data_IF_859624044102
#
_entry.id   IF_859624044102
#
_cell.length_a   1.000
_cell.length_b   1.000
_cell.length_c   1.000
_cell.angle_alpha   90.00
_cell.angle_beta   90.00
_cell.angle_gamma   90.00
#
_symmetry.space_group_name_H-M   'P 1'
#
loop_
_entity.id
_entity.type
_entity.pdbx_description
1 polymer ?
#
# COMPACT_ATOMS: atom_id res chain seq x y z
N UNK A 1 49.67 -45.56 54.42
CA UNK A 1 50.31 -44.26 54.19
C UNK A 1 50.11 -43.31 52.86
N UNK A 2 50.53 -41.86 53.49
CA UNK A 2 50.24 -40.85 52.29
C UNK A 2 48.66 -41.00 52.33
N UNK A 3 47.92 -39.91 52.75
CA UNK A 3 48.23 -38.27 53.67
C UNK A 3 47.91 -37.18 52.47
N UNK A 4 46.84 -36.99 52.38
CA UNK A 4 46.19 -35.21 51.90
C UNK A 4 44.98 -35.39 52.49
N UNK A 5 44.66 -34.24 53.62
CA UNK A 5 45.02 -32.82 53.96
C UNK A 5 43.82 -32.02 53.40
N UNK A 6 43.02 -31.29 53.99
CA UNK A 6 42.63 -29.81 53.13
C UNK A 6 40.96 -29.97 53.12
N UNK A 7 40.23 -29.69 53.43
CA UNK A 7 40.09 -28.58 54.47
C UNK A 7 38.83 -27.44 53.63
N UNK A 8 38.01 -27.12 54.71
CA UNK A 8 37.76 -25.52 54.72
C UNK A 8 36.06 -25.17 53.54
N UNK A 9 35.20 -24.62 54.66
CA UNK A 9 34.32 -23.56 54.86
C UNK A 9 33.32 -23.46 53.51
N UNK A 10 31.96 -23.74 54.16
CA UNK A 10 31.11 -22.59 53.56
C UNK A 10 31.23 -21.30 52.60
N UNK A 11 30.59 -21.58 51.67
CA UNK A 11 30.06 -19.89 50.74
C UNK A 11 28.81 -20.43 50.66
N UNK A 12 27.49 -20.74 51.47
CA UNK A 12 26.44 -20.73 50.42
C UNK A 12 26.02 -19.28 49.89
N UNK A 13 26.08 -19.16 49.03
CA UNK A 13 26.42 -18.22 47.91
C UNK A 13 24.48 -18.26 47.91
N UNK A 14 24.34 -17.68 49.16
CA UNK A 14 22.61 -17.06 49.04
C UNK A 14 22.68 -15.99 48.01
N UNK A 15 22.25 -15.97 46.90
CA UNK A 15 21.74 -15.26 45.67
C UNK A 15 20.48 -14.38 46.26
N UNK A 16 21.01 -13.30 47.53
CA UNK A 16 20.01 -11.94 48.22
C UNK A 16 20.16 -11.60 46.49
N UNK A 17 18.73 -11.87 45.92
CA UNK A 17 17.83 -11.39 44.71
C UNK A 17 17.67 -9.79 45.60
N UNK A 18 18.17 -8.81 45.47
CA UNK A 18 17.59 -7.37 46.05
C UNK A 18 16.28 -7.44 45.17
N UNK A 19 14.98 -7.93 45.53
CA UNK A 19 14.26 -6.89 45.00
C UNK A 19 14.32 -5.93 45.71
N UNK A 20 14.74 -4.56 45.04
CA UNK A 20 14.57 -3.49 44.87
C UNK A 20 13.30 -3.37 45.22
N UNK A 21 13.03 -2.84 46.76
CA UNK A 21 11.74 -2.55 47.29
C UNK A 21 11.41 -1.13 46.53
N UNK A 22 11.37 -0.98 45.26
CA UNK A 22 10.86 0.52 44.46
C UNK A 22 9.33 0.40 45.58
N UNK A 23 9.69 1.50 46.21
CA UNK A 23 8.00 1.90 47.37
C UNK A 23 6.65 2.20 45.79
N UNK A 24 6.18 1.67 46.13
CA UNK A 24 4.55 1.52 45.05
C UNK A 24 4.60 3.66 45.25
N UNK A 25 3.98 3.87 43.48
CA UNK A 25 4.01 5.06 43.41
C UNK A 25 2.65 6.16 43.86
N UNK A 26 2.31 6.70 44.43
CA UNK A 26 0.98 7.06 44.98
C UNK A 26 0.19 7.25 44.03
N UNK A 27 -1.29 7.32 43.59
CA UNK A 27 -2.25 7.49 42.82
C UNK A 27 -1.99 9.27 42.78
N UNK A 28 -1.95 9.99 43.72
CA UNK A 28 -1.19 11.21 43.55
C UNK A 28 -0.33 12.07 42.63
N UNK A 29 0.75 11.26 42.51
CA UNK A 29 1.54 11.31 41.65
C UNK A 29 1.54 10.86 40.39
N UNK A 30 0.48 10.15 40.06
CA UNK A 30 -0.46 10.49 38.38
C UNK A 30 -1.26 12.31 38.50
N UNK A 31 -2.30 12.52 39.44
CA UNK A 31 -2.45 13.71 39.16
C UNK A 31 -1.20 14.64 38.92
N UNK A 32 -0.10 14.88 39.76
CA UNK A 32 0.99 15.56 39.77
C UNK A 32 1.08 15.80 38.11
N UNK A 33 1.36 14.99 37.44
CA UNK A 33 1.54 15.30 35.95
C UNK A 33 0.54 15.74 35.36
N UNK A 34 -0.56 15.99 36.01
CA UNK A 34 -1.57 16.77 35.15
C UNK A 34 -2.22 15.61 34.34
N UNK A 35 -2.62 14.95 34.59
CA UNK A 35 -3.65 14.10 33.81
C UNK A 35 -5.08 13.84 33.76
N UNK A 36 -5.64 13.71 32.37
CA UNK A 36 -7.22 13.51 32.93
C UNK A 36 -7.37 12.50 33.28
N UNK A 37 -7.90 12.18 34.13
CA UNK A 37 -8.29 11.09 34.40
C UNK A 37 -9.55 10.47 33.98
N UNK A 38 -10.28 11.32 33.93
CA UNK A 38 -11.65 11.01 32.95
C UNK A 38 -11.70 10.92 31.10
N UNK A 39 -9.88 11.14 30.82
CA UNK A 39 -9.71 10.41 29.59
C UNK A 39 -9.43 8.84 29.20
N UNK A 40 -9.69 8.13 29.92
CA UNK A 40 -8.71 7.05 30.47
C UNK A 40 -9.13 6.18 29.02
N UNK A 41 -8.28 5.29 28.29
CA UNK A 41 -7.91 4.51 27.15
C UNK A 41 -8.23 2.92 28.08
N UNK A 42 -8.55 1.66 27.62
CA UNK A 42 -8.54 0.91 28.07
C UNK A 42 -7.05 0.17 28.91
N UNK A 43 -7.01 -0.38 29.71
CA UNK A 43 -5.90 -1.10 30.46
C UNK A 43 -5.63 -2.36 29.33
N UNK A 44 -4.45 -2.51 28.85
CA UNK A 44 -3.74 -2.47 28.14
C UNK A 44 -2.99 -3.90 29.21
N UNK A 45 -3.28 -5.22 29.52
CA UNK A 45 -2.30 -6.46 29.37
C UNK A 45 -1.59 -6.92 28.47
N UNK A 46 -0.16 -6.58 29.80
CA UNK A 46 0.75 -7.13 29.07
C UNK A 46 1.29 -8.82 29.48
N UNK A 47 1.97 -9.46 29.15
CA UNK A 47 2.41 -10.71 29.37
C UNK A 47 3.41 -10.96 30.28
N UNK A 48 3.80 -10.21 31.13
CA UNK A 48 4.46 -9.85 32.45
C UNK A 48 3.04 -10.05 33.46
N UNK A 49 2.07 -9.76 32.61
CA UNK A 49 1.05 -9.45 34.16
C UNK A 49 0.83 -7.96 34.39
N UNK A 50 1.33 -6.93 34.30
CA UNK A 50 1.36 -5.61 33.90
C UNK A 50 -0.01 -4.93 33.20
N UNK A 51 -0.32 -4.02 33.72
CA UNK A 51 -1.56 -3.87 33.25
C UNK A 51 -0.87 -1.84 33.01
N UNK A 52 -1.09 -1.29 31.76
CA UNK A 52 -1.00 0.09 31.63
C UNK A 52 -1.95 0.37 31.15
N UNK A 53 -1.97 1.87 31.68
CA UNK A 53 -3.34 2.68 31.59
C UNK A 53 -2.75 3.87 31.40
N UNK A 54 -4.00 4.62 30.13
CA UNK A 54 -3.01 5.76 29.51
C UNK A 54 -3.98 6.82 29.53
N UNK A 55 -3.52 8.54 29.98
CA UNK A 55 -4.24 9.42 30.26
C UNK A 55 -3.69 10.59 29.91
N UNK A 56 -4.11 10.98 29.12
CA UNK A 56 -4.57 12.59 28.44
C UNK A 56 -4.09 13.61 29.22
N UNK A 57 -2.92 14.26 29.20
CA UNK A 57 -2.22 15.31 30.14
C UNK A 57 -2.97 16.47 29.85
N UNK A 58 -3.66 17.24 30.84
CA UNK A 58 -4.24 18.68 30.58
C UNK A 58 -3.56 19.65 30.27
N UNK A 59 -4.50 20.06 28.98
CA UNK A 59 -3.40 21.40 28.56
C UNK A 59 -2.13 21.19 27.75
N UNK A 60 -2.21 19.92 27.07
CA UNK A 60 -1.03 19.47 26.79
C UNK A 60 -1.31 18.49 25.54
N UNK A 61 -0.44 18.66 24.79
CA UNK A 61 -0.15 17.01 23.42
C UNK A 61 0.21 16.13 24.19
N UNK A 62 0.87 15.86 25.40
CA UNK A 62 1.63 14.81 25.62
C UNK A 62 0.59 13.69 26.57
N UNK A 63 0.87 12.46 26.78
CA UNK A 63 0.08 11.00 27.22
C UNK A 63 0.99 11.22 28.77
N UNK A 64 -0.11 10.63 29.59
CA UNK A 64 0.55 9.90 30.84
C UNK A 64 0.50 8.19 30.92
N UNK A 65 1.41 7.55 30.70
CA UNK A 65 1.60 6.46 31.01
C UNK A 65 1.58 5.95 32.05
N UNK A 66 1.18 5.13 32.73
CA UNK A 66 1.14 4.31 34.10
C UNK A 66 1.07 2.88 34.44
N UNK A 67 2.11 2.05 34.63
CA UNK A 67 2.22 1.06 34.66
C UNK A 67 2.00 0.02 36.14
N UNK A 68 1.16 -0.60 36.20
CA UNK A 68 0.44 -1.18 37.48
C UNK A 68 0.63 -2.79 37.30
N UNK A 69 1.40 -2.97 38.24
CA UNK A 69 1.96 -4.62 38.54
C UNK A 69 1.19 -4.83 40.00
N UNK A 70 -0.08 -6.17 39.78
CA UNK A 70 -0.72 -5.90 40.89
C UNK A 70 -1.16 -4.29 41.35
N UNK A 71 -1.45 -4.40 42.65
CA UNK A 71 -2.00 -2.97 42.88
C UNK A 71 -0.81 -1.82 43.13
N UNK A 72 0.38 -2.21 42.72
CA UNK A 72 1.39 -0.76 42.49
C UNK A 72 1.35 -0.58 41.23
N UNK A 73 1.40 1.30 41.38
CA UNK A 73 2.31 1.62 40.27
C UNK A 73 3.56 1.42 40.51
N UNK A 74 3.98 1.26 39.34
CA UNK A 74 5.46 0.85 39.29
C UNK A 74 6.13 1.96 38.19
N UNK A 75 5.48 2.44 37.40
CA UNK A 75 5.90 3.61 36.85
C UNK A 75 5.49 4.68 36.58
N UNK A 76 5.59 5.87 36.13
CA UNK A 76 4.57 7.03 35.28
C UNK A 76 5.67 7.98 34.64
N UNK A 77 5.02 7.57 32.95
CA UNK A 77 5.69 8.52 32.56
C UNK A 77 4.87 9.25 31.52
N UNK A 78 5.50 10.74 31.07
CA UNK A 78 4.84 11.65 29.89
C UNK A 78 5.80 11.72 28.87
N UNK A 79 4.65 10.83 27.98
CA UNK A 79 5.13 10.39 26.66
C UNK A 79 4.72 11.49 25.44
N UNK A 80 5.35 11.72 24.55
CA UNK A 80 4.63 12.50 23.20
C UNK A 80 3.95 11.43 22.69
N UNK A 81 3.07 12.19 21.71
CA UNK A 81 2.11 11.27 20.62
C UNK A 81 3.45 10.23 19.66
N UNK A 82 4.23 10.53 19.49
CA UNK A 82 4.94 9.71 19.03
C UNK A 82 6.00 8.87 19.34
N UNK A 83 6.17 9.08 21.02
CA UNK A 83 6.61 8.04 21.69
C UNK A 83 5.40 6.98 22.21
N UNK A 84 4.42 7.53 22.46
CA UNK A 84 3.17 6.74 22.42
C UNK A 84 2.68 5.79 21.84
N UNK A 85 2.91 5.85 20.41
CA UNK A 85 2.72 5.49 18.92
C UNK A 85 3.70 4.52 18.84
N UNK A 86 5.06 4.66 19.12
CA UNK A 86 6.14 3.90 18.54
C UNK A 86 6.17 2.69 19.47
N UNK A 87 5.15 3.08 21.06
CA UNK A 87 5.39 1.71 21.78
C UNK A 87 4.26 1.24 22.32
N UNK A 88 3.57 1.25 21.66
CA UNK A 88 2.02 0.74 21.46
C UNK A 88 1.08 0.43 20.60
N UNK A 89 1.37 1.09 19.24
CA UNK A 89 1.35 1.52 18.39
C UNK A 89 -0.51 1.97 18.43
N UNK A 90 -0.92 2.21 19.21
CA UNK A 90 -2.04 2.66 20.06
C UNK A 90 -2.79 3.53 18.84
N UNK A 91 -2.34 4.00 17.92
CA UNK A 91 -3.10 4.86 16.91
C UNK A 91 -3.48 3.66 15.66
N UNK A 92 -3.26 2.57 15.78
CA UNK A 92 -3.56 1.48 15.13
C UNK A 92 -4.81 1.17 15.71
N UNK A 93 -4.59 1.08 16.83
CA UNK A 93 -5.54 -0.49 17.38
C UNK A 93 -7.03 1.30 18.56
N UNK A 94 -6.76 2.12 18.52
CA UNK A 94 -7.88 3.20 18.81
C UNK A 94 -8.99 4.09 17.50
N UNK A 95 -7.97 3.39 16.40
CA UNK A 95 -8.91 3.28 15.08
C UNK A 95 -9.30 2.02 15.31
N UNK A 96 -8.57 0.97 15.05
CA UNK A 96 -9.66 -0.73 15.22
C UNK A 96 -11.12 -0.57 15.81
N UNK A 97 -10.98 0.22 17.08
CA UNK A 97 -12.28 0.29 17.66
C UNK A 97 -13.23 0.44 17.22
N UNK A 98 -13.19 0.53 16.01
CA UNK A 98 -14.09 1.43 15.06
C UNK A 98 -14.46 0.48 13.73
N UNK A 99 -13.76 0.21 13.34
CA UNK A 99 -13.39 -1.67 12.46
C UNK A 99 -14.00 -2.79 13.12
N UNK A 100 -13.66 -2.75 14.34
CA UNK A 100 -13.53 -3.98 15.16
C UNK A 100 -15.50 -4.17 15.70
N UNK A 101 -16.07 -3.27 15.85
CA UNK A 101 -17.21 -2.62 16.16
C UNK A 101 -18.03 -2.93 14.52
N UNK A 102 -18.24 -3.00 13.55
CA UNK A 102 -18.76 -3.82 12.21
C UNK A 102 -18.10 -5.18 12.00
N UNK A 103 -17.07 -5.55 12.39
CA UNK A 103 -16.54 -7.44 12.80
C UNK A 103 -17.31 -7.98 13.96
N UNK A 104 -17.92 -7.60 14.81
CA UNK A 104 -18.72 -8.25 15.69
C UNK A 104 -19.73 -8.38 15.71
N UNK A 105 -20.42 -7.49 14.37
CA UNK A 105 -21.95 -8.13 14.31
C UNK A 105 -21.54 -8.88 12.99
N UNK A 106 -20.88 -9.95 12.70
CA UNK A 106 -20.43 -11.00 11.59
C UNK A 106 -20.12 -12.76 12.53
N UNK A 107 -19.19 -12.60 13.62
CA UNK A 107 -19.28 -13.71 14.09
C UNK A 107 -19.72 -14.10 15.30
N UNK A 108 -21.12 -15.02 15.08
CA UNK A 108 -21.57 -15.19 15.90
C UNK A 108 -22.13 -16.63 14.86
N UNK A 109 -20.92 -17.34 14.47
CA UNK A 109 -21.18 -19.43 14.39
C UNK A 109 -19.90 -19.81 14.87
N UNK A 110 -19.50 -20.27 15.99
CA UNK A 110 -19.71 -21.66 16.33
C UNK A 110 -18.50 -22.46 16.49
N UNK A 111 -18.48 -22.55 17.60
CA UNK A 111 -17.68 -23.71 18.61
C UNK A 111 -17.41 -24.73 17.30
N UNK A 112 -16.64 -25.26 16.76
CA UNK A 112 -16.14 -26.46 16.97
C UNK A 112 -14.69 -27.29 16.87
N UNK A 113 -14.20 -27.47 17.94
CA UNK A 113 -13.18 -28.22 18.20
C UNK A 113 -12.87 -29.45 17.09
N UNK A 114 -11.20 -29.06 16.29
CA UNK A 114 -10.48 -30.63 15.90
C UNK A 114 -10.50 -31.03 14.46
N UNK A 115 -9.85 -31.06 13.40
CA UNK A 115 -8.94 -31.78 12.74
C UNK A 115 -8.04 -30.81 12.39
N UNK A 116 -6.61 -31.93 12.29
CA UNK A 116 -5.24 -31.35 11.50
C UNK A 116 -5.55 -31.00 9.85
N UNK A 117 -5.97 -30.07 9.87
CA UNK A 117 -6.17 -29.73 8.49
C UNK A 117 -4.78 -29.06 7.69
N UNK A 118 -4.13 -30.49 7.29
CA UNK A 118 -2.95 -28.96 6.76
C UNK A 118 -3.48 -28.02 5.96
N UNK A 119 -2.36 -26.70 6.06
CA UNK A 119 -2.85 -25.61 6.22
C UNK A 119 -2.13 -25.30 4.49
N UNK A 120 -3.07 -25.47 3.61
CA UNK A 120 -2.47 -25.39 2.45
C UNK A 120 -2.60 -23.56 2.34
N UNK A 121 -1.10 -23.44 2.19
CA UNK A 121 -0.80 -21.71 1.85
C UNK A 121 -1.79 -21.45 0.88
N UNK A 122 -1.93 -19.95 0.93
CA UNK A 122 -2.59 -19.25 -0.27
C UNK A 122 -2.10 -19.39 -1.54
N UNK A 123 -0.81 -18.93 -1.49
CA UNK A 123 0.52 -19.04 -2.17
C UNK A 123 0.28 -20.88 -3.36
N UNK A 124 -0.32 -21.10 -2.59
CA UNK A 124 -0.32 -22.60 -3.22
C UNK A 124 -2.25 -23.31 -4.22
N UNK A 125 -2.38 -22.71 -4.08
CA UNK A 125 -3.75 -22.31 -4.45
C UNK A 125 -3.81 -22.70 -6.49
N UNK A 126 -4.38 -23.36 -6.65
CA UNK A 126 -4.70 -23.73 -8.04
C UNK A 126 -5.26 -22.05 -8.61
N UNK A 127 -4.87 -21.80 -10.27
CA UNK A 127 -5.44 -20.91 -11.01
C UNK A 127 -6.86 -21.22 -10.66
N UNK A 128 -7.69 -20.00 -10.74
CA UNK A 128 -8.72 -20.35 -10.96
C UNK A 128 -9.83 -19.51 -12.38
N UNK A 129 -10.11 -20.34 -13.86
CA UNK A 129 -10.43 -19.95 -14.86
C UNK A 129 -12.32 -19.36 -14.43
N UNK A 130 -12.14 -18.33 -15.45
CA UNK A 130 -13.42 -17.64 -15.51
C UNK A 130 -14.66 -18.71 -16.34
N UNK A 131 -13.88 -19.56 -16.74
CA UNK A 131 -15.34 -20.67 -17.21
C UNK A 131 -15.73 -21.55 -16.94
N UNK A 132 -15.52 -21.20 -15.55
CA UNK A 132 -15.42 -22.12 -13.91
C UNK A 132 -16.98 -22.12 -13.22
N UNK A 133 -16.66 -20.74 -13.28
CA UNK A 133 -17.87 -19.75 -12.88
C UNK A 133 -18.97 -18.96 -13.71
N UNK A 134 -19.60 -19.74 -14.39
CA UNK A 134 -20.38 -19.67 -15.57
C UNK A 134 -21.93 -18.92 -14.62
N UNK A 135 -22.76 -17.77 -15.09
CA UNK A 135 -23.79 -17.38 -14.70
C UNK A 135 -24.73 -18.33 -15.57
N UNK A 136 -25.67 -18.58 -14.78
CA UNK A 136 -26.95 -19.20 -15.54
C UNK A 136 -27.86 -18.17 -16.28
N UNK A 137 -27.91 -16.71 -15.87
CA UNK A 137 -28.43 -16.01 -16.24
C UNK A 137 -27.79 -14.04 -17.02
N UNK A 138 -28.27 -14.12 -17.40
CA UNK A 138 -27.83 -11.85 -17.92
C UNK A 138 -29.02 -11.69 -17.93
N UNK A 139 -29.10 -10.48 -17.02
CA UNK A 139 -29.83 -9.49 -16.88
C UNK A 139 -30.13 -8.69 -18.24
N UNK A 140 -31.04 -8.38 -18.54
CA UNK A 140 -31.95 -8.17 -19.69
C UNK A 140 -32.91 -6.93 -19.56
N UNK A 141 -33.11 -6.63 -18.19
CA UNK A 141 -34.72 -5.74 -17.56
C UNK A 141 -34.14 -3.99 -17.76
N UNK A 142 -35.15 -3.05 -17.69
CA UNK A 142 -34.49 -1.81 -17.80
C UNK A 142 -33.47 -1.46 -16.67
N UNK A 143 -32.67 -1.21 -16.50
CA UNK A 143 -31.78 -0.59 -15.53
C UNK A 143 -32.28 0.42 -15.01
N UNK A 144 -32.09 0.59 -13.81
CA UNK A 144 -31.82 1.46 -12.84
C UNK A 144 -30.66 2.22 -12.25
N UNK A 145 -31.00 3.45 -12.25
CA UNK A 145 -29.55 4.40 -11.79
C UNK A 145 -30.05 4.49 -10.33
N UNK A 146 -28.46 5.13 -10.05
CA UNK A 146 -28.28 4.94 -8.36
C UNK A 146 -29.12 6.32 -7.80
N UNK A 147 -29.21 5.92 -6.39
CA UNK A 147 -29.96 7.50 -5.82
C UNK A 147 -29.16 8.09 -5.04
N UNK A 148 -28.42 8.97 -6.12
CA UNK A 148 -27.53 9.97 -5.75
C UNK A 148 -28.10 10.75 -4.21
N UNK A 149 -28.85 11.06 -3.83
CA UNK A 149 -29.75 11.70 -3.33
C UNK A 149 -29.93 11.18 -2.20
N UNK A 150 -30.19 9.83 -1.75
CA UNK A 150 -30.31 9.14 -0.92
C UNK A 150 -29.55 8.01 -0.16
N UNK A 151 -30.09 6.49 -0.92
CA UNK A 151 -28.95 5.54 -0.22
C UNK A 151 -27.44 5.91 -1.18
N UNK A 152 -27.46 6.00 -1.98
CA UNK A 152 -26.09 5.98 -2.98
C UNK A 152 -25.23 7.27 -2.60
N UNK A 153 -25.48 8.21 -2.01
CA UNK A 153 -24.99 9.72 -1.94
C UNK A 153 -22.99 9.40 -1.41
N UNK A 154 -23.03 8.54 -0.94
CA UNK A 154 -21.28 8.28 -0.89
C UNK A 154 -20.77 8.51 -2.04
N UNK A 155 -21.18 7.68 -3.00
CA UNK A 155 -21.04 7.81 -4.45
C UNK A 155 -21.03 9.11 -5.37
N UNK A 156 -21.67 9.79 -5.23
CA UNK A 156 -22.51 11.00 -5.75
C UNK A 156 -21.30 11.96 -6.64
N UNK A 157 -19.98 11.94 -5.80
CA UNK A 157 -19.18 12.49 -6.64
C UNK A 157 -18.52 11.77 -7.55
N UNK A 158 -18.82 10.79 -8.17
CA UNK A 158 -18.67 10.15 -8.88
C UNK A 158 -19.59 9.69 -9.97
N UNK A 159 -21.10 10.25 -9.80
CA UNK A 159 -22.22 10.07 -10.61
C UNK A 159 -22.93 9.76 -11.72
N UNK A 160 -21.50 10.59 -12.58
CA UNK A 160 -21.53 10.66 -14.30
C UNK A 160 -21.09 9.68 -14.62
N UNK A 161 -19.59 9.03 -14.04
CA UNK A 161 -18.84 7.41 -14.61
C UNK A 161 -19.72 6.26 -14.13
N UNK A 162 -20.39 6.28 -13.15
CA UNK A 162 -21.08 5.21 -12.57
C UNK A 162 -22.83 5.05 -13.49
N UNK A 163 -23.24 6.15 -13.67
CA UNK A 163 -24.19 6.46 -14.35
C UNK A 163 -23.99 5.67 -15.88
N UNK A 164 -22.91 6.17 -16.73
CA UNK A 164 -22.26 6.09 -17.98
C UNK A 164 -21.87 4.60 -17.55
N UNK A 165 -21.28 3.75 -16.98
CA UNK A 165 -21.12 2.46 -16.57
C UNK A 165 -22.16 1.64 -17.00
N UNK A 166 -23.28 1.78 -15.81
CA UNK A 166 -24.30 1.44 -15.72
C UNK A 166 -25.29 1.15 -17.18
N UNK A 167 -25.10 2.20 -18.14
CA UNK A 167 -25.57 2.62 -19.34
C UNK A 167 -25.02 1.54 -20.30
N UNK A 168 -24.07 1.29 -19.94
CA UNK A 168 -23.29 0.29 -20.95
C UNK A 168 -23.86 -1.18 -20.86
N UNK A 169 -24.46 -1.28 -19.47
CA UNK A 169 -25.23 -2.44 -19.73
C UNK A 169 -24.24 -3.65 -18.88
N UNK A 170 -24.90 -4.36 -18.26
CA UNK A 170 -23.98 -5.88 -17.94
C UNK A 170 -22.82 -6.11 -18.53
N UNK A 171 -22.08 -5.99 -17.42
CA UNK A 171 -20.36 -6.12 -17.43
C UNK A 171 -19.81 -7.82 -16.54
N UNK A 172 -20.87 -7.92 -15.65
CA UNK A 172 -20.10 -8.77 -14.54
C UNK A 172 -21.20 -9.68 -13.85
N UNK A 173 -20.86 -10.99 -13.62
CA UNK A 173 -21.66 -11.58 -12.87
C UNK A 173 -23.20 -11.87 -13.32
N UNK A 174 -23.60 -11.53 -14.41
CA UNK A 174 -25.20 -11.89 -14.94
C UNK A 174 -25.61 -10.59 -14.87
N UNK A 175 -25.78 -9.64 -13.80
CA UNK A 175 -26.38 -8.50 -13.18
C UNK A 175 -25.73 -7.42 -12.94
N UNK A 176 -24.46 -7.53 -13.16
CA UNK A 176 -23.40 -6.06 -12.24
C UNK A 176 -23.24 -5.40 -13.81
N UNK A 177 -22.56 -4.14 -13.00
CA UNK A 177 -21.82 -3.44 -14.31
C UNK A 177 -20.46 -2.74 -13.45
N UNK A 178 -19.46 -3.59 -13.59
CA UNK A 178 -18.09 -2.62 -12.84
C UNK A 178 -17.83 -1.17 -13.67
N UNK A 179 -17.77 -0.28 -13.25
CA UNK A 179 -16.75 1.02 -13.78
C UNK A 179 -15.65 1.18 -12.86
N UNK A 180 -14.60 1.31 -13.63
CA UNK A 180 -13.47 1.04 -12.87
C UNK A 180 -12.69 2.89 -13.62
N UNK A 181 -12.90 3.36 -12.56
CA UNK A 181 -12.13 5.40 -12.68
C UNK A 181 -10.59 5.45 -12.55
N UNK A 182 -10.15 6.09 -13.29
CA UNK A 182 -8.63 6.07 -12.90
C UNK A 182 -8.47 7.77 -11.74
N UNK A 183 -7.52 7.28 -10.76
CA UNK A 183 -7.66 8.28 -9.98
C UNK A 183 -6.68 9.38 -9.69
N UNK A 184 -5.47 9.25 -10.92
CA UNK A 184 -4.68 9.48 -11.33
C UNK A 184 -3.02 8.90 -11.46
N UNK A 185 -1.83 9.15 -11.49
CA UNK A 185 -1.01 8.01 -11.25
C UNK A 185 -1.08 6.99 -11.34
N UNK A 186 -1.45 6.43 -12.23
CA UNK A 186 -1.61 4.94 -12.47
C UNK A 186 -2.65 4.05 -11.28
N UNK A 187 -3.02 5.24 -10.42
CA UNK A 187 -4.10 4.58 -9.40
C UNK A 187 -5.23 4.56 -10.26
N UNK A 188 -6.44 3.71 -9.91
CA UNK A 188 -7.68 3.29 -10.23
C UNK A 188 -8.68 2.93 -8.81
N UNK A 189 -10.05 2.84 -9.06
CA UNK A 189 -10.91 2.90 -8.14
C UNK A 189 -11.89 2.18 -9.13
N UNK A 190 -12.94 0.91 -8.49
CA UNK A 190 -13.57 0.07 -9.09
C UNK A 190 -14.81 0.37 -8.01
N UNK A 191 -16.41 0.73 -8.79
CA UNK A 191 -17.30 0.50 -8.24
C UNK A 191 -18.22 -0.55 -8.57
N UNK A 192 -18.88 -1.57 -8.36
CA UNK A 192 -19.89 -2.48 -8.63
C UNK A 192 -21.31 -1.81 -8.45
N UNK A 193 -21.94 -1.66 -9.97
CA UNK A 193 -23.26 -1.23 -9.82
C UNK A 193 -24.21 -2.52 -10.22
N UNK A 194 -25.61 -2.66 -9.18
CA UNK A 194 -26.61 -3.41 -9.58
C UNK A 194 -27.29 -3.25 -10.52
N UNK A 195 -27.64 -3.36 -11.50
CA UNK A 195 -28.80 -2.85 -12.74
C UNK A 195 -29.77 -2.97 -12.55
N UNK A 196 -30.01 -4.20 -11.94
CA UNK A 196 -31.43 -4.17 -11.73
C UNK A 196 -32.00 -3.90 -10.44
N UNK A 197 -31.42 -3.20 -9.30
CA UNK A 197 -31.58 -2.24 -8.33
C UNK A 197 -31.14 -1.16 -7.98
N UNK A 198 -29.96 -0.76 -8.94
CA UNK A 198 -29.41 0.93 -8.97
C UNK A 198 -28.73 0.86 -7.49
N UNK A 199 -28.42 -0.20 -6.79
CA UNK A 199 -27.36 -0.24 -5.44
C UNK A 199 -25.93 -0.03 -5.86
N UNK A 200 -25.17 0.39 -5.03
CA UNK A 200 -23.79 0.46 -5.32
C UNK A 200 -23.19 -0.18 -4.37
N UNK A 201 -21.69 -0.33 -4.91
CA UNK A 201 -20.82 -1.07 -3.92
C UNK A 201 -19.39 -0.66 -4.34
N UNK A 202 -18.63 -0.75 -3.02
CA UNK A 202 -16.94 -0.59 -3.61
C UNK A 202 -16.30 -1.86 -4.00
N UNK A 203 -15.47 -1.61 -4.80
CA UNK A 203 -14.45 -2.36 -4.74
C UNK A 203 -13.63 -2.57 -3.71
N UNK A 204 -13.14 -3.78 -2.90
CA UNK A 204 -12.08 -3.44 -1.74
C UNK A 204 -10.53 -2.63 -2.28
N UNK A 205 -10.26 -3.24 -2.98
CA UNK A 205 -8.89 -2.68 -4.00
C UNK A 205 -9.16 -1.13 -4.36
N UNK A 206 -7.81 -0.75 -4.90
CA UNK A 206 -8.03 0.85 -5.51
C UNK A 206 -7.36 1.64 -4.38
N UNK A 207 -7.27 3.27 -5.28
CA UNK A 207 -6.90 4.15 -4.91
C UNK A 207 -5.05 4.21 -4.54
N UNK A 208 -4.80 4.98 -4.14
CA UNK A 208 -3.05 5.49 -3.53
C UNK A 208 -2.78 4.40 -2.68
N UNK A 209 -3.18 3.69 -2.06
CA UNK A 209 -2.72 2.83 -1.23
C UNK A 209 -2.31 1.27 -1.71
N UNK A 210 -3.34 0.99 -2.71
CA UNK A 210 -3.47 -0.25 -3.69
C UNK A 210 -3.21 -0.38 -5.02
N UNK A 211 -2.66 0.67 -6.09
CA UNK A 211 -2.43 1.33 -7.21
C UNK A 211 -0.71 0.83 -7.60
N UNK A 212 -0.82 0.35 -9.06
CA UNK A 212 -1.71 -0.07 -9.62
C UNK A 212 -2.61 -0.96 -9.95
N UNK A 213 -3.96 -1.03 -10.22
CA UNK A 213 -5.07 -2.31 -10.09
C UNK A 213 -5.29 -1.98 -11.66
N UNK A 214 -5.57 -3.87 -12.40
CA UNK A 214 -6.48 -4.05 -13.21
C UNK A 214 -7.12 -4.97 -12.83
N UNK A 215 -8.44 -5.32 -13.55
CA UNK A 215 -9.82 -6.04 -13.31
C UNK A 215 -9.98 -6.65 -14.34
N UNK A 216 -9.93 -7.93 -14.23
CA UNK A 216 -10.57 -8.92 -15.51
C UNK A 216 -11.72 -9.68 -15.18
N UNK A 217 -12.83 -9.25 -15.75
CA UNK A 217 -13.91 -9.83 -15.50
C UNK A 217 -14.88 -10.21 -16.83
N UNK A 218 -16.42 -10.80 -16.67
CA UNK A 218 -17.30 -10.65 -17.47
C UNK A 218 -18.93 -10.65 -17.50
N UNK A 219 -19.59 -10.22 -18.43
CA UNK A 219 -21.25 -10.74 -18.40
C UNK A 219 -21.40 -12.34 -17.80
N UNK A 220 -20.24 -12.90 -18.70
CA UNK A 220 -20.83 -14.14 -18.23
C UNK A 220 -20.48 -15.20 -16.98
N UNK A 221 -19.47 -14.47 -16.21
CA UNK A 221 -18.91 -15.12 -15.31
C UNK A 221 -18.86 -14.51 -13.92
N UNK A 222 -18.83 -15.45 -12.78
CA UNK A 222 -19.23 -14.82 -11.67
C UNK A 222 -17.81 -14.51 -10.64
N UNK A 223 -16.67 -14.92 -11.76
CA UNK A 223 -15.29 -14.34 -11.27
C UNK A 223 -14.51 -13.27 -11.77
N UNK A 224 -14.05 -12.62 -10.74
CA UNK A 224 -13.64 -11.41 -11.24
C UNK A 224 -11.83 -11.69 -10.96
N UNK A 225 -11.21 -11.65 -11.47
CA UNK A 225 -10.08 -11.38 -11.67
C UNK A 225 -9.17 -10.31 -11.29
N UNK A 226 -8.11 -9.89 -10.33
CA UNK A 226 -7.88 -8.51 -10.19
C UNK A 226 -6.31 -8.81 -10.26
N UNK A 227 -5.63 -7.45 -11.02
CA UNK A 227 -3.81 -7.01 -9.83
C UNK A 227 -4.10 -6.26 -9.37
N UNK A 228 -3.19 -6.55 -7.91
CA UNK A 228 -3.24 -5.03 -7.32
C UNK A 228 -1.61 -5.24 -6.13
N UNK A 229 -1.77 -3.95 -5.75
CA UNK A 229 -0.37 -3.98 -4.85
C UNK A 229 -0.26 -4.07 -3.53
N UNK A 230 -0.15 -5.24 -3.13
CA UNK A 230 -0.08 -5.33 -1.46
C UNK A 230 1.59 -5.23 -0.75
N UNK A 231 1.78 -4.12 -0.56
CA UNK A 231 3.57 -3.93 -0.10
C UNK A 231 4.07 -3.58 -1.27
N UNK A 232 4.83 -4.62 -1.39
CA UNK A 232 5.78 -4.51 -2.47
C UNK A 232 6.00 -5.72 -3.17
N UNK A 233 4.68 -5.81 -3.60
CA UNK A 233 4.68 -7.19 -4.19
C UNK A 233 3.07 -7.26 -4.58
N UNK A 234 3.32 -7.64 -6.15
CA UNK A 234 2.12 -7.41 -7.04
C UNK A 234 1.48 -8.99 -6.77
N UNK A 235 -0.31 -8.65 -6.61
CA UNK A 235 -0.45 -10.03 -5.96
C UNK A 235 -1.61 -10.10 -7.02
N UNK A 236 -2.01 -11.34 -7.65
CA UNK A 236 -2.99 -11.95 -8.70
C UNK A 236 -3.86 -12.76 -7.92
N UNK A 237 -5.41 -11.85 -7.84
CA UNK A 237 -6.33 -12.06 -6.79
C UNK A 237 -8.00 -12.95 -7.92
N UNK A 238 -8.14 -13.83 -7.23
CA UNK A 238 -9.29 -14.46 -7.87
C UNK A 238 -10.60 -14.47 -6.86
N UNK A 239 -11.69 -13.78 -6.97
CA UNK A 239 -12.79 -13.33 -6.20
C UNK A 239 -13.87 -13.68 -7.05
N UNK A 240 -14.89 -13.66 -5.97
CA UNK A 240 -16.89 -13.53 -6.37
C UNK A 240 -17.30 -12.28 -5.40
N UNK A 241 -18.27 -11.79 -5.82
CA UNK A 241 -18.82 -10.98 -5.42
C UNK A 241 -20.33 -11.49 -5.15
N UNK A 242 -20.75 -11.15 -3.77
CA UNK A 242 -22.01 -11.27 -3.56
C UNK A 242 -23.11 -10.61 -2.61
N UNK A 243 -23.39 -9.40 -3.79
CA UNK A 243 -24.81 -8.58 -2.87
C UNK A 243 -24.46 -7.51 -1.77
N UNK A 244 -23.08 -7.42 -2.16
CA UNK A 244 -22.09 -6.41 -1.52
C UNK A 244 -20.72 -6.87 -0.33
N UNK A 245 -21.00 -8.46 -0.40
CA UNK A 245 -19.57 -8.97 -0.31
C UNK A 245 -18.52 -9.94 -0.76
N UNK A 246 -17.36 -9.57 -0.61
CA UNK A 246 -16.23 -9.90 -1.52
C UNK A 246 -15.43 -10.96 -1.26
N UNK A 247 -15.80 -12.49 -1.76
CA UNK A 247 -15.10 -13.53 -1.32
C UNK A 247 -13.70 -13.89 -2.11
N UNK A 248 -12.57 -13.87 -1.50
CA UNK A 248 -11.31 -14.06 -2.05
C UNK A 248 -11.05 -15.59 -2.32
N UNK A 249 -10.88 -16.26 -3.32
CA UNK A 249 -10.72 -17.70 -3.59
C UNK A 249 -9.59 -18.23 -3.77
N UNK A 250 -8.65 -17.21 -4.48
CA UNK A 250 -7.32 -17.70 -4.69
C UNK A 250 -6.10 -15.98 -4.94
N UNK A 251 -5.55 -16.10 -4.07
CA UNK A 251 -4.03 -14.92 -3.93
C UNK A 251 -2.93 -15.58 -4.33
N UNK A 252 -2.68 -15.06 -5.18
CA UNK A 252 -1.02 -15.71 -5.71
C UNK A 252 0.07 -14.06 -5.38
N UNK A 253 1.08 -13.89 -5.44
CA UNK A 253 2.14 -13.40 -5.47
C UNK A 253 2.44 -13.68 -6.79
N UNK A 254 2.65 -12.60 -7.74
CA UNK A 254 3.05 -12.78 -9.28
C UNK A 254 4.38 -11.57 -9.64
N UNK A 255 4.95 -11.30 -8.87
CA UNK A 255 6.41 -10.72 -8.30
C UNK A 255 6.17 -9.52 -7.48
N UNK A 256 7.92 -8.40 -7.96
CA UNK A 256 7.70 -6.98 -7.38
C UNK A 256 6.06 -6.40 -7.70
N UNK A 257 6.16 -4.94 -7.05
CA UNK A 257 5.05 -4.17 -7.49
C UNK A 257 5.31 -3.52 -8.72
N UNK A 258 6.01 -3.60 -9.31
CA UNK A 258 6.13 -3.38 -10.68
C UNK A 258 5.50 -4.55 -11.90
N UNK A 259 5.07 -5.59 -11.43
CA UNK A 259 4.31 -6.65 -12.31
C UNK A 259 2.84 -5.99 -12.31
N UNK A 260 2.59 -5.15 -11.42
CA UNK A 260 1.25 -4.84 -11.77
C UNK A 260 1.23 -3.48 -12.50
N UNK A 261 2.13 -2.77 -13.29
CA UNK A 261 1.87 -2.50 -14.27
C UNK A 261 2.12 -2.92 -15.52
N UNK A 262 1.90 -4.27 -15.03
CA UNK A 262 1.89 -5.06 -16.81
C UNK A 262 0.08 -5.68 -17.32
N UNK A 263 0.02 -5.72 -18.26
CA UNK A 263 -1.72 -6.34 -18.44
C UNK A 263 -1.70 -7.35 -18.04
N UNK A 264 -3.23 -7.36 -17.32
CA UNK A 264 -3.70 -8.62 -16.50
C UNK A 264 -3.84 -10.15 -17.50
N UNK A 265 -3.94 -9.61 -18.67
CA UNK A 265 -3.97 -11.26 -19.14
C UNK A 265 -2.53 -11.79 -19.31
N UNK A 266 -1.60 -10.82 -19.64
CA UNK A 266 -0.10 -10.82 -19.64
C UNK A 266 0.52 -11.48 -18.51
N UNK A 267 -0.04 -11.15 -17.19
CA UNK A 267 -0.25 -11.50 -15.96
C UNK A 267 -0.07 -12.88 -15.78
N UNK A 268 -1.62 -13.25 -16.09
CA UNK A 268 -2.54 -14.43 -16.18
C UNK A 268 -1.74 -15.46 -16.87
N UNK A 269 -1.13 -15.42 -18.02
CA UNK A 269 -0.58 -16.09 -19.05
C UNK A 269 1.10 -16.75 -18.44
N UNK A 270 1.34 -15.64 -17.66
CA UNK A 270 3.14 -15.75 -16.83
C UNK A 270 2.80 -16.56 -16.07
N UNK A 271 1.90 -16.33 -15.33
CA UNK A 271 1.63 -17.63 -14.27
C UNK A 271 1.01 -18.65 -13.72
N UNK A 272 0.30 -19.01 -15.18
CA UNK A 272 -0.01 -20.27 -15.89
C UNK A 272 1.56 -21.03 -16.52
N UNK A 273 2.27 -20.50 -17.18
CA UNK A 273 2.96 -20.90 -17.62
C UNK A 273 4.39 -20.87 -16.81
N UNK A 274 4.63 -20.43 -15.55
CA UNK A 274 5.49 -20.66 -14.38
C UNK A 274 5.20 -21.79 -13.76
N UNK A 275 3.50 -22.11 -13.54
CA UNK A 275 3.37 -23.65 -12.63
C UNK A 275 3.54 -24.26 -13.58
N UNK A 276 3.06 -24.15 -14.93
CA UNK A 276 3.02 -25.45 -15.61
C UNK A 276 4.52 -26.12 -16.09
N UNK A 277 5.44 -25.30 -15.78
CA UNK A 277 7.18 -25.29 -15.19
C UNK A 277 7.42 -26.13 -14.27
N UNK A 278 6.77 -25.92 -13.04
CA UNK A 278 7.10 -25.63 -11.91
C UNK A 278 6.41 -27.45 -11.58
N UNK A 279 5.34 -27.77 -12.29
CA UNK A 279 4.64 -29.08 -12.04
C UNK A 279 5.14 -30.20 -13.02
N UNK A 280 6.11 -29.85 -14.32
CA UNK A 280 6.99 -30.66 -14.58
C UNK A 280 8.38 -30.93 -14.55
N UNK A 281 8.75 -30.39 -13.20
CA UNK A 281 10.12 -31.12 -12.61
C UNK A 281 10.04 -32.05 -11.42
N UNK A 282 8.89 -32.79 -11.06
CA UNK A 282 8.63 -33.72 -10.12
C UNK A 282 8.12 -34.91 -10.96
N UNK A 283 9.52 -35.17 -11.34
CA UNK A 283 9.59 -36.86 -11.38
C UNK A 283 11.33 -37.60 -11.07
N UNK A 284 11.38 -38.21 -10.32
CA UNK A 284 12.55 -38.55 -9.37
C UNK A 284 13.50 -39.83 -11.06
N UNK A 285 14.42 -39.68 -11.60
CA UNK A 285 15.31 -40.53 -12.17
C UNK A 285 16.61 -40.16 -11.98
N UNK A 286 17.16 -40.82 -11.17
CA UNK A 286 18.86 -41.31 -11.02
C UNK A 286 19.39 -41.89 -12.36
N UNK A 287 20.62 -40.87 -12.35
CA UNK A 287 21.78 -41.49 -12.96
C UNK A 287 21.87 -42.14 -14.26
N UNK A 288 22.61 -40.82 -15.24
CA UNK A 288 24.52 -41.02 -14.92
C UNK A 288 24.88 -40.55 -15.90
N UNK A 289 26.37 -40.07 -15.74
CA UNK A 289 27.53 -39.54 -16.39
C UNK A 289 27.53 -39.49 -17.67
N UNK A 290 27.94 -38.84 -18.42
CA UNK A 290 29.54 -38.38 -18.75
C UNK A 290 29.70 -37.09 -19.89
N UNK A 291 31.00 -36.67 -18.97
CA UNK A 291 31.57 -35.44 -19.34
C UNK A 291 31.87 -35.85 -21.14
N UNK A 292 31.88 -34.31 -22.15
CA UNK A 292 33.03 -34.11 -22.72
C UNK A 292 33.38 -32.55 -23.11
N UNK A 293 34.46 -31.94 -22.66
CA UNK A 293 34.99 -30.95 -22.01
C UNK A 293 35.45 -30.95 -23.93
N UNK A 294 35.63 -29.68 -24.76
CA UNK A 294 36.76 -29.33 -25.69
C UNK A 294 36.82 -28.09 -26.37
N UNK A 295 38.10 -27.84 -25.48
CA UNK A 295 38.31 -26.30 -26.00
C UNK A 295 38.56 -25.90 -27.42
N UNK A 296 38.23 -24.42 -27.76
CA UNK A 296 38.87 -23.91 -28.73
C UNK A 296 38.07 -22.09 -28.82
N UNK A 297 38.67 -21.35 -28.35
CA UNK A 297 39.83 -20.05 -28.55
C UNK A 297 39.31 -19.48 -29.79
N UNK A 298 39.45 -17.76 -28.79
CA UNK A 298 39.15 -16.53 -28.74
C UNK A 298 39.33 -16.30 -30.34
N UNK A 299 38.57 -15.45 -31.08
CA UNK A 299 39.49 -13.87 -31.49
C UNK A 299 38.17 -12.87 -31.43
N UNK A 300 38.69 -11.88 -30.71
CA UNK A 300 38.52 -10.26 -31.13
C UNK A 300 38.73 -10.08 -32.72
N UNK A 301 38.57 -9.10 -33.37
CA UNK A 301 38.59 -8.20 -34.17
C UNK A 301 37.41 -6.74 -33.40
N UNK A 302 38.56 -5.72 -33.92
CA UNK A 302 37.69 -4.20 -34.35
C UNK A 302 37.91 -3.73 -35.53
N UNK A 303 36.73 -3.54 -35.99
CA UNK A 303 36.77 -2.67 -37.02
C UNK A 303 35.87 -2.42 -37.07
N UNK A 304 35.93 -0.62 -37.06
CA UNK A 304 35.13 0.87 -37.05
C UNK A 304 35.31 1.23 -38.44
N UNK A 305 34.30 1.95 -38.84
CA UNK A 305 34.08 3.15 -39.71
C UNK A 305 33.29 4.05 -38.93
N UNK A 306 33.79 5.58 -39.06
CA UNK A 306 33.50 6.63 -39.31
C UNK A 306 31.21 7.13 -40.23
N UNK A 307 31.27 8.26 -39.14
CA UNK A 307 30.05 9.29 -39.51
C UNK A 307 28.36 8.68 -39.46
N UNK A 308 28.20 8.70 -38.50
CA UNK A 308 26.53 9.34 -38.69
C UNK A 308 26.56 10.49 -37.87
N UNK A 309 25.97 11.37 -38.09
CA UNK A 309 25.30 12.72 -37.76
C UNK A 309 23.96 11.97 -36.88
N UNK A 310 23.77 12.30 -36.18
CA UNK A 310 22.45 12.29 -35.53
C UNK A 310 21.50 14.01 -34.54
N UNK A 311 21.42 13.94 -35.60
CA UNK A 311 20.05 15.19 -35.24
C UNK A 311 18.61 14.11 -36.21
N UNK A 312 18.23 13.34 -35.46
CA UNK A 312 16.61 12.96 -35.26
C UNK A 312 16.05 12.18 -34.25
N UNK A 313 15.61 12.77 -33.08
CA UNK A 313 14.81 12.35 -32.32
C UNK A 313 15.19 11.64 -30.37
N UNK A 314 16.04 12.24 -30.07
CA UNK A 314 15.92 12.42 -28.28
C UNK A 314 14.55 13.08 -28.10
N UNK A 315 13.49 12.67 -27.29
CA UNK A 315 13.22 13.78 -26.34
C UNK A 315 13.73 14.09 -25.14
N UNK A 316 13.49 15.15 -24.70
CA UNK A 316 14.28 16.19 -23.91
C UNK A 316 14.10 14.81 -22.61
N UNK A 317 13.20 14.04 -21.99
CA UNK A 317 12.91 12.93 -21.26
C UNK A 317 13.92 11.99 -21.43
N UNK A 318 14.51 11.74 -22.59
CA UNK A 318 15.80 10.82 -22.95
C UNK A 318 16.13 10.51 -22.09
N UNK A 319 16.80 11.79 -20.96
CA UNK A 319 18.39 12.49 -20.07
C UNK A 319 17.69 11.74 -18.77
N UNK A 320 18.77 10.60 -18.70
CA UNK A 320 18.38 9.98 -17.05
C UNK A 320 18.69 10.91 -16.26
N UNK A 321 19.41 12.24 -16.49
CA UNK A 321 19.46 13.12 -15.01
C UNK A 321 18.47 14.27 -15.04
N UNK A 322 17.87 14.57 -16.81
CA UNK A 322 17.06 14.89 -16.51
C UNK A 322 15.54 14.48 -15.53
N UNK A 323 15.58 13.49 -15.82
CA UNK A 323 14.39 12.24 -14.71
C UNK A 323 14.76 12.50 -13.78
N UNK A 324 16.29 12.18 -12.88
CA UNK A 324 16.69 12.15 -11.75
C UNK A 324 16.47 13.59 -11.36
N UNK A 325 16.34 14.55 -11.78
CA UNK A 325 16.06 16.21 -11.62
C UNK A 325 14.91 16.61 -11.39
N UNK A 326 13.94 15.47 -12.21
CA UNK A 326 12.74 16.54 -12.22
C UNK A 326 11.76 15.84 -10.94
N UNK A 327 12.12 14.36 -10.77
CA UNK A 327 11.72 13.08 -9.47
C UNK A 327 12.18 13.59 -8.28
N UNK A 328 13.68 14.53 -7.88
CA UNK A 328 13.62 14.94 -6.89
C UNK A 328 13.61 16.22 -6.64
N UNK A 329 13.00 17.37 -7.58
CA UNK A 329 12.26 18.61 -7.53
C UNK A 329 10.40 18.15 -7.31
N UNK A 330 9.99 16.94 -7.91
CA UNK A 330 8.65 16.48 -6.90
C UNK A 330 8.39 16.10 -6.06
N UNK A 331 9.56 15.41 -5.55
CA UNK A 331 9.56 14.67 -4.04
C UNK A 331 9.59 15.66 -2.74
N UNK A 332 10.53 17.08 -3.43
CA UNK A 332 11.05 18.05 -2.57
C UNK A 332 9.69 19.03 -2.26
N UNK A 333 8.89 19.07 -3.31
CA UNK A 333 7.52 20.10 -3.22
C UNK A 333 6.55 19.17 -2.60
N UNK A 334 6.50 18.12 -2.59
CA UNK A 334 5.86 17.23 -1.96
C UNK A 334 5.87 17.45 -0.16
N UNK A 335 7.34 16.75 -0.13
CA UNK A 335 7.25 17.24 1.48
C UNK A 335 7.21 18.96 1.92
N UNK A 336 7.37 19.83 1.25
CA UNK A 336 7.16 20.77 1.61
C UNK A 336 5.89 21.60 1.36
N UNK A 337 5.13 20.65 0.62
CA UNK A 337 3.66 20.81 1.03
C UNK A 337 3.11 20.06 2.15
N UNK A 338 3.47 19.15 2.55
CA UNK A 338 3.16 18.70 4.02
C UNK A 338 3.58 19.43 5.33
N UNK A 339 4.86 19.59 5.17
CA UNK A 339 5.13 20.79 6.33
C UNK A 339 4.29 21.64 6.11
N UNK A 340 4.34 22.59 5.14
CA UNK A 340 3.36 23.94 5.42
C UNK A 340 1.94 23.48 5.43
N UNK A 341 1.22 22.76 5.36
CA UNK A 341 0.04 22.30 5.23
C UNK A 341 -0.56 22.06 7.14
N UNK A 342 0.74 21.45 7.64
CA UNK A 342 0.42 22.02 9.26
C UNK A 342 1.62 22.69 10.21
N UNK A 343 2.63 23.40 9.60
CA UNK A 343 3.78 24.02 10.42
C UNK A 343 3.65 24.50 11.47
N UNK A 344 2.35 25.22 11.45
CA UNK A 344 2.04 25.93 12.76
C UNK A 344 1.23 25.68 13.62
N UNK A 345 0.71 23.87 13.51
CA UNK A 345 -0.29 23.71 13.86
C UNK A 345 -0.21 21.85 14.65
N UNK A 346 -1.02 21.63 15.58
CA UNK A 346 -0.05 20.76 16.07
C UNK A 346 -1.80 19.28 15.95
N UNK A 347 -1.42 18.27 15.84
CA UNK A 347 0.26 17.69 15.38
C UNK A 347 0.59 18.45 13.70
N UNK A 348 1.65 18.22 13.80
CA UNK A 348 2.24 18.56 12.49
C UNK A 348 2.29 17.56 11.92
N UNK A 349 2.50 17.44 10.34
CA UNK A 349 2.77 16.32 9.06
C UNK A 349 4.37 15.95 9.30
N UNK A 350 4.94 17.01 9.27
CA UNK A 350 6.46 16.80 9.34
C UNK A 350 6.94 17.85 10.03
N UNK A 351 8.10 17.53 11.28
CA UNK A 351 8.76 18.57 12.17
C UNK A 351 9.58 19.68 11.29
N UNK A 352 10.24 20.79 11.96
CA UNK A 352 10.93 21.61 11.66
C UNK A 352 12.36 21.07 11.00
N UNK A 353 12.89 19.71 11.77
CA UNK A 353 13.98 19.07 11.77
C UNK A 353 13.97 17.86 9.99
N UNK A 354 12.84 17.33 10.55
CA UNK A 354 12.55 16.74 9.25
C UNK A 354 12.79 17.50 7.65
N UNK A 355 12.22 18.91 8.15
CA UNK A 355 11.68 19.14 6.92
C UNK A 355 13.16 20.25 6.43
N UNK A 356 14.22 20.66 7.32
CA UNK A 356 15.60 20.87 7.15
C UNK A 356 16.30 20.17 7.01
N UNK A 357 16.43 18.65 7.33
CA UNK A 357 17.16 17.54 6.95
C UNK A 357 16.67 17.04 5.22
N UNK A 358 15.27 17.61 4.63
CA UNK A 358 14.94 17.29 3.37
C UNK A 358 15.48 18.17 2.56
N UNK A 359 15.90 19.32 2.97
CA UNK A 359 16.24 20.86 2.14
C UNK A 359 17.25 20.37 2.39
N UNK A 360 18.49 20.13 3.00
CA UNK A 360 20.19 19.81 3.08
C UNK A 360 20.31 18.63 1.79
N UNK A 361 19.41 17.26 2.02
CA UNK A 361 19.41 16.33 1.28
C UNK A 361 19.01 16.70 -0.56
N UNK A 362 17.98 17.44 -0.59
CA UNK A 362 17.92 18.49 -1.74
C UNK A 362 18.88 19.06 -2.29
N UNK A 363 19.51 20.07 -1.63
CA UNK A 363 20.65 20.80 -2.43
C UNK A 363 21.62 19.88 -2.74
N UNK A 364 22.24 19.17 -2.12
CA UNK A 364 23.04 17.88 -1.69
C UNK A 364 22.75 17.17 -3.33
N UNK A 365 21.95 16.41 -3.93
CA UNK A 365 21.22 15.82 -4.42
C UNK A 365 21.69 16.60 -6.12
N UNK A 366 20.65 17.69 -5.42
CA UNK A 366 20.98 18.62 -7.05
C UNK A 366 22.33 19.19 -7.23
N UNK A 367 22.91 19.81 -6.49
CA UNK A 367 24.49 19.39 -6.94
C UNK A 367 25.47 18.46 -7.47
N UNK A 368 24.72 17.28 -7.26
CA UNK A 368 25.41 16.18 -7.79
C UNK A 368 24.92 15.58 -9.53
N UNK A 369 23.64 15.99 -9.58
CA UNK A 369 23.12 16.19 -10.49
C UNK A 369 23.44 16.65 -11.56
N UNK A 370 23.46 18.12 -11.36
CA UNK A 370 24.30 19.01 -12.12
C UNK A 370 25.99 19.14 -12.45
N UNK A 371 26.38 18.22 -11.39
CA UNK A 371 28.17 17.82 -11.81
C UNK A 371 27.92 16.92 -13.11
N UNK A 372 26.80 16.05 -12.98
CA UNK A 372 27.18 14.67 -13.97
C UNK A 372 26.47 15.55 -14.82
N UNK A 373 25.41 16.35 -15.36
CA UNK A 373 25.26 17.41 -16.23
C UNK A 373 24.71 18.52 -16.03
N UNK A 374 25.92 19.66 -16.63
CA UNK A 374 25.87 20.65 -16.68
C UNK A 374 24.56 21.75 -17.18
N UNK A 375 24.37 20.97 -18.31
CA UNK A 375 22.82 21.89 -19.46
C UNK A 375 21.98 21.39 -18.36
N UNK A 376 21.86 21.15 -17.61
CA UNK A 376 20.08 20.94 -16.80
C UNK A 376 19.42 22.39 -16.88
N UNK A 377 18.64 23.05 -17.44
CA UNK A 377 17.93 23.86 -16.80
C UNK A 377 17.32 23.98 -15.87
N UNK A 378 17.76 24.19 -14.68
CA UNK A 378 17.16 23.93 -12.79
C UNK A 378 15.57 25.22 -13.27
N UNK A 379 15.57 26.10 -13.91
CA UNK A 379 14.10 27.07 -13.76
C UNK A 379 13.19 26.00 -14.64
N UNK A 380 13.33 25.84 -15.68
CA UNK A 380 12.72 24.57 -16.40
C UNK A 380 11.98 23.62 -15.61
N UNK A 381 13.12 22.47 -14.99
CA UNK A 381 12.32 21.59 -14.23
C UNK A 381 11.96 21.95 -13.02
N UNK A 382 11.97 23.03 -12.46
CA UNK A 382 11.35 23.17 -11.56
C UNK A 382 10.07 23.95 -11.34
N UNK A 383 9.58 24.71 -12.85
CA UNK A 383 8.45 24.64 -13.06
C UNK A 383 7.80 23.75 -13.86
N UNK A 384 8.23 22.86 -14.11
CA UNK A 384 7.54 22.08 -14.81
C UNK A 384 7.53 20.74 -13.60
N UNK A 385 8.10 20.76 -12.66
CA UNK A 385 7.75 19.94 -11.35
C UNK A 385 6.63 20.50 -10.82
N UNK A 386 5.99 21.57 -10.29
CA UNK A 386 5.56 22.44 -9.62
C UNK A 386 4.06 22.56 -10.44
N UNK A 387 4.23 22.22 -11.95
CA UNK A 387 2.79 22.50 -12.68
C UNK A 387 2.34 21.22 -12.42
N UNK A 388 3.34 19.81 -12.60
CA UNK A 388 2.90 18.48 -12.19
C UNK A 388 2.25 18.12 -11.58
N UNK A 389 2.92 18.48 -10.32
CA UNK A 389 2.21 18.77 -8.36
C UNK A 389 1.78 19.75 -8.10
N UNK A 390 0.82 20.81 -8.95
CA UNK A 390 0.41 21.70 -8.29
C UNK A 390 -1.39 21.06 -7.86
N UNK A 391 -1.88 20.31 -8.17
CA UNK A 391 -2.59 19.59 -7.53
C UNK A 391 -2.90 19.17 -6.61
N UNK A 392 -1.97 17.96 -6.26
CA UNK A 392 -1.71 17.39 -5.43
C UNK A 392 -1.01 18.36 -4.45
N UNK A 393 -0.28 19.14 -4.42
CA UNK A 393 0.62 20.08 -3.25
C UNK A 393 -0.47 21.09 -2.65
N UNK A 394 -1.22 21.50 -3.56
CA UNK A 394 -2.86 22.46 -3.70
C UNK A 394 -3.55 21.27 -2.39
N UNK A 395 -4.31 20.05 -2.85
CA UNK A 395 -5.20 19.05 -1.97
C UNK A 395 -4.57 19.40 -0.34
N UNK A 396 -3.18 18.96 -0.55
CA UNK A 396 -2.39 18.32 0.48
C UNK A 396 -2.43 20.14 1.67
N UNK A 397 -2.24 21.07 0.63
CA UNK A 397 -2.13 22.07 2.13
C UNK A 397 -3.57 22.42 1.98
N UNK A 398 -4.47 23.01 0.97
CA UNK A 398 -5.63 23.19 1.51
C UNK A 398 -6.60 22.14 2.23
N UNK A 399 -6.46 21.09 2.35
CA UNK A 399 -7.32 19.98 3.54
C UNK A 399 -6.76 19.78 4.72
N UNK A 400 -4.91 19.69 4.39
CA UNK A 400 -4.08 19.10 5.92
C UNK A 400 -4.35 20.64 6.93
N UNK A 401 -4.71 21.76 6.20
CA UNK A 401 -4.72 23.06 7.05
C UNK A 401 -5.91 23.29 8.12
N UNK A 402 -7.12 23.00 7.23
CA UNK A 402 -8.40 22.14 8.16
C UNK A 402 -8.49 21.44 9.20
N UNK A 403 -8.36 20.41 8.88
CA UNK A 403 -8.48 19.30 9.99
C UNK A 403 -7.31 18.05 9.81
N UNK A 404 -6.50 17.77 10.84
CA UNK A 404 -5.95 16.53 10.80
C UNK A 404 -6.31 15.36 10.09
N UNK A 405 -5.93 15.21 9.02
CA UNK A 405 -6.08 13.55 8.65
C UNK A 405 -5.08 12.70 8.67
N UNK A 406 -5.22 11.33 9.60
CA UNK A 406 -4.62 10.45 9.63
C UNK A 406 -3.66 9.83 8.28
N UNK A 407 -4.22 9.43 7.36
CA UNK A 407 -3.73 9.31 6.02
C UNK A 407 -2.87 10.22 5.87
N UNK A 408 -3.11 11.35 5.21
CA UNK A 408 -2.08 12.45 5.15
C UNK A 408 -1.03 12.60 5.87
N UNK A 409 -0.97 12.63 7.40
CA UNK A 409 -0.05 12.39 8.13
C UNK A 409 0.77 11.29 8.00
N UNK A 410 0.55 9.95 7.92
CA UNK A 410 1.42 8.51 7.11
C UNK A 410 2.28 8.85 5.86
N UNK A 411 1.10 9.23 5.07
CA UNK A 411 1.22 9.71 3.41
C UNK A 411 2.74 10.27 3.96
N UNK A 412 2.62 12.09 4.59
CA UNK A 412 3.52 12.77 4.60
C UNK A 412 5.03 12.27 5.16
N UNK A 413 4.81 11.02 6.65
CA UNK A 413 5.62 10.73 7.08
C UNK A 413 6.22 9.48 6.62
N UNK A 414 5.92 8.77 5.55
CA UNK A 414 6.56 7.65 4.40
C UNK A 414 7.30 8.83 3.16
N UNK A 415 6.91 9.59 2.93
CA UNK A 415 7.48 10.63 1.81
C UNK A 415 8.32 11.10 2.79
N UNK A 416 8.41 11.70 4.11
CA UNK A 416 10.18 12.10 4.27
C UNK A 416 10.86 10.57 4.43
N UNK A 417 10.19 9.57 4.75
CA UNK A 417 11.42 8.43 4.83
C UNK A 417 12.14 7.99 3.49
N UNK A 418 11.39 8.24 2.80
CA UNK A 418 12.22 7.71 1.57
C UNK A 418 12.93 9.08 0.68
N UNK A 419 12.75 9.95 1.35
CA UNK A 419 13.19 10.79 0.47
C UNK A 419 15.15 11.01 1.35
N UNK A 420 15.72 11.54 0.32
CA UNK A 420 16.23 11.86 -1.50
C UNK A 420 15.40 10.42 -1.66
N UNK A 421 14.77 10.38 -3.76
CA UNK A 421 15.08 9.04 -3.90
C UNK A 421 15.79 8.56 -4.00
N UNK A 422 17.10 8.75 -4.04
CA UNK A 422 18.47 8.23 -4.65
C UNK A 422 18.76 8.45 -6.16
N UNK A 423 19.87 9.31 -6.19
CA UNK A 423 20.34 9.83 -7.83
C UNK A 423 20.33 8.90 -8.42
N UNK A 424 20.82 7.49 -7.93
CA UNK A 424 21.47 6.19 -9.00
C UNK A 424 19.82 5.51 -9.07
N UNK A 425 18.86 5.68 -8.39
CA UNK A 425 17.38 4.47 -9.01
C UNK A 425 16.61 5.90 -10.02
N UNK A 426 17.22 6.89 -10.64
CA UNK A 426 16.47 7.34 -11.77
C UNK A 426 16.36 6.75 -13.29
N UNK A 427 14.75 6.13 -13.25
CA UNK A 427 14.68 5.51 -14.27
C UNK A 427 14.02 5.90 -15.49
N UNK A 428 14.61 6.20 -16.56
CA UNK A 428 14.05 6.84 -17.98
C UNK A 428 12.46 6.18 -17.89
N UNK A 429 11.57 7.19 -17.45
CA UNK A 429 10.34 6.99 -17.99
C UNK A 429 9.85 6.63 -19.48
N UNK A 430 9.67 5.84 -19.79
CA UNK A 430 9.34 6.13 -21.55
C UNK A 430 8.04 5.85 -21.41
N UNK A 431 7.46 7.35 -21.80
CA UNK A 431 6.03 7.72 -22.23
C UNK A 431 5.64 7.06 -23.44
N UNK A 432 4.87 6.42 -23.74
CA UNK A 432 4.08 5.61 -24.67
C UNK A 432 3.58 7.19 -25.68
N UNK A 433 4.09 7.24 -26.84
CA UNK A 433 3.45 8.30 -27.86
C UNK A 433 2.38 7.80 -28.07
N UNK A 434 1.38 8.83 -27.15
CA UNK A 434 -0.13 8.87 -27.59
C UNK A 434 -0.51 8.97 -29.26
N UNK A 435 -0.32 8.35 -29.85
CA UNK A 435 -0.88 8.23 -31.47
C UNK A 435 -0.69 7.08 -32.29
N UNK A 436 -1.23 6.14 -31.51
CA UNK A 436 -1.78 4.74 -32.37
C UNK A 436 -2.97 4.13 -32.35
N UNK A 437 -3.92 4.53 -32.91
CA UNK A 437 -5.02 3.58 -32.85
C UNK A 437 -5.28 2.03 -32.80
N UNK A 438 -5.38 1.92 -31.59
CA UNK A 438 -6.00 0.63 -31.33
C UNK A 438 -6.75 0.40 -32.54
N UNK A 439 -6.65 -0.62 -33.54
CA UNK A 439 -7.39 -1.11 -34.32
C UNK A 439 -7.96 -2.73 -33.22
N UNK A 440 -8.92 -3.13 -32.59
CA UNK A 440 -9.00 -4.32 -32.31
C UNK A 440 -10.04 -3.96 -31.42
N UNK A 441 -11.57 -4.71 -31.86
CA UNK A 441 -13.10 -4.21 -30.95
C UNK A 441 -13.80 -3.02 -31.69
N UNK A 442 -14.72 -3.61 -32.77
CA UNK A 442 -15.26 -2.94 -33.81
C UNK A 442 -16.69 -2.22 -32.64
N UNK A 443 -17.18 -0.50 -33.26
CA UNK A 443 -17.79 0.09 -33.29
C UNK A 443 -19.02 -0.31 -33.95
N UNK A 444 -20.20 -0.98 -33.74
CA UNK A 444 -21.14 -1.43 -34.10
C UNK A 444 -21.91 0.39 -34.51
N UNK A 445 -21.69 1.03 -35.43
CA UNK A 445 -22.32 1.61 -35.93
C UNK A 445 -23.94 1.73 -36.18
N UNK A 446 -24.87 2.41 -35.69
CA UNK A 446 -26.04 2.01 -36.52
C UNK A 446 -25.93 2.79 -37.97
N UNK A 447 -26.55 2.17 -38.47
CA UNK A 447 -26.65 2.37 -39.95
C UNK A 447 -28.55 3.48 -39.87
N UNK A 448 -28.54 4.54 -39.94
CA UNK A 448 -29.82 5.15 -40.08
C UNK A 448 -29.55 5.24 -41.78
N UNK A 449 -30.79 4.87 -42.85
CA UNK A 449 -30.48 5.32 -44.24
C UNK A 449 -31.39 6.34 -44.35
N UNK A 450 -31.35 8.23 -43.27
CA UNK A 450 -31.41 9.05 -43.72
C UNK A 450 -31.22 10.52 -44.03
N UNK A 451 -29.37 10.14 -43.93
CA UNK A 451 -28.85 10.74 -45.32
C UNK A 451 -27.26 10.35 -45.81
N UNK A 452 -28.45 10.27 -47.41
CA UNK A 452 -27.52 10.29 -48.16
C UNK A 452 -27.20 11.69 -49.39
#
# INVERSE_FOLDING_TARGET
MLAKLSGISFLAVVASAIAANSACLKEADIQRQNADLKSHSEDIGRKDGSVVSIYRQKGSARFVEVVRQNRCIATIKVLSADELDRKYDLMASLWDERAIAQEEALDNEGMDEGDDTEVISDADLPFLSMDQFPVSRIYSGPIRLPDFNGRDRDFATFRTRISNGMKAGVNFSGQYAITQIGCGSSCSIAFVSDLKTGQQFRFPYGGEEAGPMTLKHSAGSRLLIATWRDGDQCVLESMTFNAGTWDSLAKHPIGDSDACYEDIDDNISAFKSKREMSGANEVPASGNKSANAGHAKAQTDSEQPANVIPNAGMTEYDNINVAAMLDLYEGYDSIRACFKARENQFPAYLSRQEMDKAEADFLSDEAEILKRDPRIDKQDISRKSHELNALFTMAVVLTGMKEMNYEHWKACRKLASIFPPGIENARLKKREVIGKKNTAGGLIVPQDPRFR
#
